data_IF_983972066174
#
_entry.id   IF_983972066174
#
_cell.length_a   1.000
_cell.length_b   1.000
_cell.length_c   1.000
_cell.angle_alpha   90.00
_cell.angle_beta   90.00
_cell.angle_gamma   90.00
#
_symmetry.space_group_name_H-M   'P 1'
#
loop_
_entity.id
_entity.type
_entity.pdbx_description
1 polymer ?
#
# COMPACT_ATOMS: atom_id res chain seq x y z
N UNK A 1 -12.62 24.85 -42.42
CA UNK A 1 -12.21 24.02 -41.47
C UNK A 1 -12.54 24.72 -40.35
N UNK A 2 -13.68 23.66 -39.98
CA UNK A 2 -14.03 23.56 -38.20
C UNK A 2 -13.26 23.02 -37.60
N UNK A 3 -12.53 23.40 -36.82
CA UNK A 3 -12.04 23.07 -35.77
C UNK A 3 -13.38 23.22 -34.81
N UNK A 4 -13.19 21.04 -34.60
CA UNK A 4 -14.12 20.45 -33.11
C UNK A 4 -13.05 20.42 -32.19
N UNK A 5 -13.53 21.25 -31.49
CA UNK A 5 -13.34 21.50 -30.19
C UNK A 5 -13.73 20.40 -29.31
N UNK A 6 -13.13 19.11 -29.35
CA UNK A 6 -13.46 18.16 -28.32
C UNK A 6 -13.46 18.74 -26.90
N UNK A 7 -14.28 18.78 -26.25
CA UNK A 7 -14.83 18.87 -25.31
C UNK A 7 -13.86 17.68 -24.40
N UNK A 8 -13.14 17.64 -23.68
CA UNK A 8 -12.64 16.31 -22.78
C UNK A 8 -13.66 16.37 -21.21
N UNK A 9 -14.91 15.89 -20.98
CA UNK A 9 -15.54 15.77 -20.34
C UNK A 9 -14.25 15.72 -18.80
N UNK A 10 -13.56 14.83 -19.13
CA UNK A 10 -12.51 14.18 -18.31
C UNK A 10 -11.89 15.94 -17.56
N UNK A 11 -12.07 16.70 -17.79
CA UNK A 11 -10.55 18.06 -17.25
C UNK A 11 -11.35 18.81 -16.63
N UNK A 12 -12.92 18.87 -16.73
CA UNK A 12 -13.80 19.66 -15.59
C UNK A 12 -14.31 18.94 -14.56
N UNK A 13 -14.55 17.21 -14.84
CA UNK A 13 -15.15 16.59 -14.20
C UNK A 13 -14.57 16.37 -12.63
N UNK A 14 -13.20 16.01 -13.14
CA UNK A 14 -11.79 16.10 -11.99
C UNK A 14 -12.00 17.29 -10.76
N UNK A 15 -11.88 18.22 -11.23
CA UNK A 15 -11.88 19.36 -10.52
C UNK A 15 -13.43 19.63 -9.95
N UNK A 16 -14.26 19.55 -10.49
CA UNK A 16 -15.81 19.30 -9.91
C UNK A 16 -16.21 18.45 -8.97
N UNK A 17 -15.52 17.00 -9.34
CA UNK A 17 -15.99 15.82 -7.99
C UNK A 17 -14.85 16.41 -6.54
N UNK A 18 -13.90 16.98 -6.73
CA UNK A 18 -12.93 17.13 -5.94
C UNK A 18 -13.54 18.06 -4.75
N UNK A 19 -13.93 19.26 -5.59
CA UNK A 19 -14.97 20.07 -4.77
C UNK A 19 -15.38 19.38 -4.26
N UNK A 20 -16.81 18.85 -5.20
CA UNK A 20 -18.13 18.15 -4.23
C UNK A 20 -17.49 17.50 -3.05
N UNK A 21 -16.13 16.58 -2.98
CA UNK A 21 -15.69 16.15 -2.00
C UNK A 21 -15.30 16.53 -0.93
N UNK A 22 -14.39 17.76 -1.36
CA UNK A 22 -14.39 18.98 -0.32
C UNK A 22 -15.52 19.33 0.36
N UNK A 23 -16.69 19.79 -0.17
CA UNK A 23 -17.55 20.85 0.29
C UNK A 23 -18.85 19.36 1.28
N UNK A 24 -18.49 18.09 0.84
CA UNK A 24 -19.23 17.32 1.49
C UNK A 24 -18.54 16.66 2.54
N UNK A 25 -17.47 16.94 3.18
CA UNK A 25 -16.23 16.79 4.09
C UNK A 25 -16.08 15.47 3.73
N UNK A 26 -16.45 14.50 2.59
CA UNK A 26 -15.77 13.04 2.41
C UNK A 26 -14.20 13.47 1.90
N UNK A 27 -13.70 14.04 1.51
CA UNK A 27 -11.90 14.60 1.38
C UNK A 27 -11.22 14.15 2.79
N UNK A 28 -11.80 14.74 3.74
CA UNK A 28 -11.23 14.48 4.84
C UNK A 28 -11.52 13.42 5.45
N UNK A 29 -12.75 12.86 5.48
CA UNK A 29 -12.86 11.54 5.70
C UNK A 29 -11.97 10.44 5.06
N UNK A 30 -11.68 10.70 4.11
CA UNK A 30 -10.90 9.65 3.44
C UNK A 30 -9.41 9.64 3.47
N UNK A 31 -9.27 10.52 3.68
CA UNK A 31 -7.68 11.14 3.83
C UNK A 31 -7.27 11.39 5.21
N UNK A 32 -7.98 10.69 6.31
CA UNK A 32 -8.03 10.35 7.78
C UNK A 32 -8.59 9.11 7.97
N UNK A 33 -8.76 8.53 6.63
CA UNK A 33 -9.41 6.91 7.23
C UNK A 33 -7.79 6.18 6.23
N UNK A 34 -7.52 6.95 5.24
CA UNK A 34 -5.95 6.29 4.67
C UNK A 34 -5.10 6.57 5.35
N UNK A 35 -4.81 7.70 6.58
CA UNK A 35 -3.54 7.76 7.09
C UNK A 35 -3.69 7.03 8.78
N UNK A 36 -4.77 6.26 8.03
CA UNK A 36 -5.35 5.50 9.99
C UNK A 36 -5.34 3.82 9.47
N UNK A 37 -4.63 3.17 8.85
CA UNK A 37 -4.31 1.79 8.78
C UNK A 37 -4.59 1.06 10.11
N UNK A 38 -5.02 0.37 10.44
CA UNK A 38 -5.57 -0.33 11.82
C UNK A 38 -5.46 -1.86 11.33
N UNK A 39 -4.65 -2.88 12.26
CA UNK A 39 -4.23 -3.82 12.20
C UNK A 39 -5.75 -4.65 12.69
N UNK A 40 -5.92 -5.77 11.90
CA UNK A 40 -7.17 -6.76 12.14
C UNK A 40 -6.55 -8.16 12.51
N UNK A 41 -6.86 -8.63 13.13
CA UNK A 41 -6.62 -9.95 13.22
C UNK A 41 -8.10 -10.86 12.77
N UNK A 42 -7.99 -11.86 11.56
CA UNK A 42 -8.57 -12.72 11.55
C UNK A 42 -8.32 -14.23 11.58
N UNK A 43 -9.32 -14.68 11.61
CA UNK A 43 -8.63 -16.46 11.92
C UNK A 43 -9.50 -17.43 10.80
N UNK A 44 -8.99 -18.21 10.18
CA UNK A 44 -8.96 -18.65 9.34
C UNK A 44 -8.86 -20.19 9.62
N UNK A 45 -10.00 -20.97 9.34
CA UNK A 45 -9.89 -22.40 9.96
C UNK A 45 -9.82 -23.25 8.43
N UNK A 46 -8.46 -23.87 8.00
CA UNK A 46 -8.36 -24.74 6.95
C UNK A 46 -8.66 -26.20 6.64
N UNK A 47 -9.43 -26.54 6.14
CA UNK A 47 -9.80 -27.77 6.04
C UNK A 47 -8.56 -28.99 5.73
N UNK A 48 -8.31 -29.90 5.99
CA UNK A 48 -7.08 -30.72 5.67
C UNK A 48 -5.24 -30.26 6.23
N UNK A 49 -5.49 -28.77 6.81
CA UNK A 49 -3.99 -28.33 7.27
C UNK A 49 -3.64 -29.21 8.52
N UNK A 50 -2.56 -29.41 8.30
CA UNK A 50 -1.83 -30.50 9.56
C UNK A 50 -2.24 -29.32 10.96
N UNK A 51 -1.68 -30.24 11.64
CA UNK A 51 -2.03 -29.96 13.13
C UNK A 51 -1.28 -28.70 13.71
N UNK A 52 -0.26 -29.44 13.00
CA UNK A 52 1.20 -28.57 13.09
C UNK A 52 1.42 -27.43 12.84
N UNK A 53 0.52 -26.56 11.82
CA UNK A 53 0.36 -25.17 11.33
C UNK A 53 -1.00 -24.75 12.04
N UNK A 54 -1.12 -25.28 13.55
CA UNK A 54 -2.21 -24.78 13.70
C UNK A 54 -1.72 -23.52 14.48
N UNK A 55 -2.08 -21.81 14.59
CA UNK A 55 -1.93 -20.99 15.22
C UNK A 55 -0.41 -20.15 14.41
N UNK A 56 -0.11 -20.94 13.46
CA UNK A 56 0.70 -19.97 12.91
C UNK A 56 0.14 -18.77 11.88
N UNK A 57 0.74 -17.71 11.95
CA UNK A 57 0.63 -16.45 11.62
C UNK A 57 1.01 -14.98 10.42
N UNK A 58 0.52 -14.94 9.95
CA UNK A 58 0.34 -14.19 8.80
C UNK A 58 0.38 -12.92 8.98
N UNK A 59 1.49 -11.78 8.91
CA UNK A 59 1.29 -10.29 9.00
C UNK A 59 0.97 -10.04 7.18
N UNK A 60 -0.41 -9.52 6.91
CA UNK A 60 -0.64 -9.10 5.48
C UNK A 60 -0.71 -7.36 5.69
N UNK A 61 0.58 -6.94 4.31
CA UNK A 61 0.07 -5.62 3.68
C UNK A 61 -0.51 -5.43 2.53
N UNK A 62 -0.97 -4.91 1.93
CA UNK A 62 -1.51 -4.87 0.34
C UNK A 62 -1.39 -2.95 0.01
N UNK A 63 -1.33 -2.98 -0.94
CA UNK A 63 -1.50 -1.50 -1.61
C UNK A 63 -1.12 -0.88 -0.76
N UNK A 64 0.16 -0.68 -0.74
CA UNK A 64 0.85 0.81 0.21
C UNK A 64 0.57 1.76 -0.20
N UNK A 65 0.96 1.81 -1.95
CA UNK A 65 0.82 3.25 -2.48
C UNK A 65 2.11 4.39 -1.73
N UNK A 66 3.33 3.99 -0.95
CA UNK A 66 3.84 5.08 -0.11
C UNK A 66 4.16 5.93 -0.60
N UNK A 67 4.66 6.06 -2.09
CA UNK A 67 4.59 7.70 -2.76
C UNK A 67 3.36 8.59 -2.92
N UNK A 68 2.04 8.60 -2.12
CA UNK A 68 1.01 8.70 -2.10
C UNK A 68 0.93 10.34 -1.30
N UNK A 69 1.37 9.50 -0.26
CA UNK A 69 1.93 10.54 1.18
C UNK A 69 2.63 10.13 2.07
N UNK A 70 4.27 10.04 2.62
CA UNK A 70 5.33 9.76 3.66
C UNK A 70 4.74 9.36 4.54
N UNK A 71 3.55 10.37 5.01
CA UNK A 71 3.53 10.14 6.31
C UNK A 71 2.70 8.69 6.70
N UNK A 72 2.45 7.87 5.89
CA UNK A 72 1.68 6.58 5.89
C UNK A 72 2.51 6.05 6.20
N UNK A 73 4.21 6.08 6.02
CA UNK A 73 5.40 5.07 6.29
C UNK A 73 5.32 5.35 8.02
N UNK A 74 5.30 5.92 8.72
CA UNK A 74 5.65 6.54 10.07
C UNK A 74 4.54 5.62 10.78
N UNK A 75 3.01 5.85 10.12
CA UNK A 75 2.01 5.31 10.74
C UNK A 75 1.91 3.92 11.07
N UNK A 76 2.66 2.98 9.40
CA UNK A 76 2.55 1.69 9.56
C UNK A 76 3.89 1.33 10.48
N UNK A 77 4.89 2.11 9.97
CA UNK A 77 6.22 1.50 10.92
C UNK A 77 5.47 1.12 12.15
N UNK A 78 5.05 2.41 12.87
CA UNK A 78 4.47 2.51 14.34
C UNK A 78 3.44 1.29 15.04
N UNK A 79 2.90 1.01 13.33
CA UNK A 79 1.28 -0.51 13.98
C UNK A 79 1.59 -1.44 14.02
N UNK A 80 3.26 -2.02 13.36
CA UNK A 80 3.47 -3.12 12.94
C UNK A 80 4.95 -3.50 13.78
N UNK A 81 5.77 -2.18 13.89
CA UNK A 81 7.19 -2.80 14.66
C UNK A 81 6.72 -3.41 16.33
N UNK A 82 5.96 -3.97 16.72
CA UNK A 82 6.20 -4.52 17.74
C UNK A 82 4.74 -5.94 17.54
N UNK A 83 4.10 -6.35 16.59
CA UNK A 83 3.51 -7.40 16.77
C UNK A 83 4.63 -8.76 16.63
N UNK A 84 3.49 -9.47 16.61
CA UNK A 84 4.42 -10.90 16.62
C UNK A 84 3.75 -11.55 15.71
N UNK A 85 4.13 -12.16 14.68
CA UNK A 85 3.67 -13.35 13.66
C UNK A 85 4.81 -14.28 13.32
N UNK A 86 4.93 -15.19 12.49
CA UNK A 86 5.53 -16.19 12.15
C UNK A 86 5.89 -15.36 10.40
N UNK A 87 5.54 -15.15 9.75
CA UNK A 87 6.04 -14.52 8.55
C UNK A 87 5.09 -12.75 8.38
N UNK A 88 5.73 -12.16 7.69
CA UNK A 88 5.01 -10.98 7.02
C UNK A 88 5.05 -11.20 5.17
N UNK A 89 3.79 -11.02 4.77
CA UNK A 89 3.48 -10.95 3.49
C UNK A 89 3.39 -9.49 2.68
N UNK A 90 3.72 -8.95 1.73
CA UNK A 90 3.17 -7.77 1.04
C UNK A 90 2.63 -7.97 -0.03
N UNK A 91 1.42 -8.05 -0.13
CA UNK A 91 0.53 -8.16 -1.60
C UNK A 91 0.58 -7.17 -2.91
N UNK A 92 1.81 -6.29 -3.56
CA UNK A 92 1.55 -5.65 -4.43
C UNK A 92 1.55 -4.12 -4.16
N UNK A 93 1.20 -3.43 -5.13
CA UNK A 93 1.22 -2.30 -5.35
C UNK A 93 1.98 -1.50 -4.22
N UNK A 94 3.58 -1.06 -4.12
CA UNK A 94 4.28 -0.40 -3.41
C UNK A 94 4.37 0.47 -3.55
N UNK A 95 4.02 1.14 -5.22
CA UNK A 95 3.74 2.47 -6.13
C UNK A 95 2.68 2.50 -6.16
N UNK A 96 2.17 4.07 -6.57
CA UNK A 96 0.76 4.40 -7.33
C UNK A 96 0.44 4.77 -8.42
N UNK A 97 1.77 5.10 -8.92
CA UNK A 97 2.20 5.14 -10.77
C UNK A 97 2.47 4.07 -10.75
N UNK A 98 2.40 4.01 -12.06
CA UNK A 98 3.25 3.12 -12.89
C UNK A 98 4.83 3.33 -13.37
N UNK A 99 4.60 4.79 -14.14
CA UNK A 99 6.13 5.49 -14.34
C UNK A 99 6.47 5.83 -13.07
N UNK A 100 7.12 5.87 -12.39
CA UNK A 100 7.82 6.71 -11.39
C UNK A 100 8.95 7.00 -11.48
N UNK A 101 9.40 8.54 -11.80
CA UNK A 101 10.66 9.00 -12.04
C UNK A 101 11.80 8.77 -10.76
N UNK A 102 11.11 8.92 -9.68
CA UNK A 102 12.07 9.17 -8.35
C UNK A 102 12.40 7.75 -7.45
N UNK A 103 11.84 6.97 -7.41
CA UNK A 103 11.84 5.53 -6.23
C UNK A 103 11.02 6.35 -5.05
N UNK A 104 10.15 7.12 -5.09
CA UNK A 104 10.17 7.68 -3.15
C UNK A 104 9.63 5.92 -2.36
N UNK A 105 8.42 5.48 -3.15
CA UNK A 105 7.72 4.41 -2.46
C UNK A 105 8.90 3.18 -2.13
N UNK A 106 9.75 3.07 -3.08
CA UNK A 106 10.88 2.00 -2.42
C UNK A 106 11.56 3.16 -1.17
N UNK A 107 12.22 4.09 -1.07
CA UNK A 107 12.69 4.46 -0.31
C UNK A 107 12.01 4.55 1.01
N UNK A 108 10.40 5.12 0.71
CA UNK A 108 10.00 4.81 2.02
C UNK A 108 9.66 3.00 2.94
N UNK A 109 9.62 2.12 1.85
CA UNK A 109 9.76 0.83 1.72
C UNK A 109 10.46 0.07 2.97
N UNK A 110 12.25 1.55 2.44
CA UNK A 110 13.12 0.89 2.99
C UNK A 110 13.07 1.32 5.02
N UNK A 111 12.21 2.39 4.56
CA UNK A 111 12.00 2.81 6.34
C UNK A 111 11.31 2.28 7.31
N UNK A 112 10.38 1.16 6.54
CA UNK A 112 9.66 0.12 7.12
C UNK A 112 9.92 -0.74 7.74
N UNK A 113 11.16 -1.54 6.70
CA UNK A 113 11.83 -2.66 6.92
C UNK A 113 12.43 -3.13 8.29
N UNK A 114 13.04 -2.34 9.01
CA UNK A 114 13.34 -2.47 10.27
C UNK A 114 11.84 -3.12 11.25
N UNK A 115 10.94 -2.59 11.17
CA UNK A 115 9.47 -3.41 11.57
C UNK A 115 9.25 -4.59 11.59
N UNK A 116 10.15 -5.48 10.35
CA UNK A 116 9.84 -6.75 10.17
C UNK A 116 11.30 -7.62 10.72
N UNK A 117 12.07 -7.21 11.07
CA UNK A 117 13.44 -8.01 11.98
C UNK A 117 12.97 -8.90 12.44
N UNK A 118 12.11 -9.60 12.95
CA UNK A 118 11.78 -10.38 13.86
C UNK A 118 10.83 -11.88 12.64
N UNK A 119 10.93 -11.56 11.68
CA UNK A 119 10.45 -12.70 10.89
C UNK A 119 10.52 -12.53 8.97
N UNK A 120 10.85 -13.79 8.73
CA UNK A 120 10.53 -13.89 7.52
C UNK A 120 9.39 -12.68 6.57
N UNK A 121 10.07 -12.36 5.67
CA UNK A 121 8.85 -11.24 4.88
C UNK A 121 9.35 -12.18 3.30
N UNK A 122 8.07 -11.65 2.73
CA UNK A 122 7.43 -12.10 1.28
C UNK A 122 6.90 -10.73 1.05
N UNK A 123 7.24 -10.98 -1.03
CA UNK A 123 6.53 -9.63 -1.77
C UNK A 123 6.03 -10.34 -3.18
N UNK A 124 5.22 -10.07 -3.55
CA UNK A 124 4.73 -9.81 -4.91
C UNK A 124 4.13 -8.29 -5.39
N UNK A 125 4.82 -8.55 -6.95
CA UNK A 125 4.43 -7.16 -7.59
C UNK A 125 2.84 -6.93 -7.92
N UNK A 126 2.72 -5.53 -7.73
CA UNK A 126 0.99 -5.06 -8.41
C UNK A 126 1.03 -4.79 -9.55
N UNK A 127 -0.25 -4.15 -9.89
CA UNK A 127 0.07 -4.14 -11.31
C UNK A 127 0.47 -2.18 -11.06
N UNK A 128 0.77 -1.64 -9.98
CA UNK A 128 1.36 -0.32 -10.28
C UNK A 128 3.06 -0.50 -10.21
N UNK A 129 3.43 -1.97 -9.55
CA UNK A 129 4.47 -1.70 -10.11
C UNK A 129 5.73 -2.27 -10.67
N UNK A 130 6.87 -2.17 -10.83
CA UNK A 130 7.63 -2.55 -12.62
C UNK A 130 8.54 -3.46 -11.68
N UNK A 131 9.20 -4.11 -12.89
CA UNK A 131 10.19 -5.45 -12.80
C UNK A 131 11.58 -4.81 -11.81
N UNK A 132 11.35 -3.30 -12.64
CA UNK A 132 13.18 -2.89 -12.04
C UNK A 132 13.05 -2.28 -10.62
N UNK A 133 12.03 -2.18 -9.64
CA UNK A 133 11.69 -2.71 -8.61
C UNK A 133 12.60 -3.50 -8.00
N UNK A 134 12.47 -4.86 -8.41
CA UNK A 134 12.48 -5.95 -7.78
C UNK A 134 14.22 -6.24 -7.55
N UNK A 135 15.25 -5.17 -8.13
CA UNK A 135 16.64 -5.66 -7.85
C UNK A 135 16.59 -4.80 -6.69
N UNK A 136 15.58 -3.43 -6.65
CA UNK A 136 16.02 -2.12 -5.19
C UNK A 136 15.42 -3.39 -4.13
N UNK A 137 14.22 -3.40 -3.99
CA UNK A 137 13.86 -4.93 -2.86
C UNK A 137 14.03 -5.77 -2.29
N UNK A 138 14.53 -6.91 -3.16
CA UNK A 138 15.78 -7.73 -3.00
C UNK A 138 17.20 -7.36 -1.85
N UNK A 139 17.24 -5.94 -2.06
CA UNK A 139 18.61 -5.71 -1.57
C UNK A 139 17.59 -5.35 -0.31
N UNK A 140 17.24 -4.88 0.11
CA UNK A 140 16.56 -4.75 1.71
C UNK A 140 16.18 -5.54 2.12
N UNK A 141 16.22 -6.93 1.92
CA UNK A 141 15.69 -7.76 2.01
C UNK A 141 14.83 -9.35 1.88
#
# INVERSE_FOLDING_TARGET
MRRRLTFCPLRILKPVATLSFKATGLWNRAYSEFINPIVRKNEFAINGLDATSAGFTILHLSDLHLDLDTRLTGVIYERIKYLKYDIAVITGDFNNFTIHSDGLALREMKKIMPAFEQAPIFGVLGNHDSLRDVHVMEKMG
#
